data_IF_290125782167
#
_entry.id   IF_290125782167
#
_cell.length_a   1.000
_cell.length_b   1.000
_cell.length_c   1.000
_cell.angle_alpha   90.00
_cell.angle_beta   90.00
_cell.angle_gamma   90.00
#
_symmetry.space_group_name_H-M   'P 1'
#
loop_
_entity.id
_entity.type
_entity.pdbx_description
1 polymer ?
#
# COMPACT_ATOMS: atom_id res chain seq x y z
N UNK A 1 13.47 -26.99 12.87
CA UNK A 1 14.76 -26.60 13.02
C UNK A 1 14.83 -25.66 14.33
N UNK A 2 15.97 -25.76 14.87
CA UNK A 2 16.60 -24.89 16.04
C UNK A 2 17.41 -23.81 15.62
N UNK A 3 17.75 -22.81 15.65
CA UNK A 3 18.44 -21.66 14.76
C UNK A 3 18.96 -21.43 16.00
N UNK A 4 20.63 -21.09 16.03
CA UNK A 4 21.18 -20.48 16.99
C UNK A 4 21.89 -19.19 16.30
N UNK A 5 21.59 -17.83 17.03
CA UNK A 5 22.10 -16.52 16.75
C UNK A 5 23.53 -16.79 17.81
N UNK A 6 24.44 -15.99 17.71
CA UNK A 6 25.64 -15.61 18.21
C UNK A 6 25.45 -14.44 18.35
N UNK A 7 25.44 -13.59 19.63
CA UNK A 7 25.43 -12.69 20.01
C UNK A 7 26.80 -11.47 20.43
N UNK A 8 26.87 -10.58 20.32
CA UNK A 8 28.01 -9.69 20.84
C UNK A 8 27.82 -9.23 22.82
N UNK A 9 28.74 -9.41 23.16
CA UNK A 9 28.28 -9.26 24.75
C UNK A 9 27.46 -7.72 25.12
N UNK A 10 27.31 -6.56 24.12
CA UNK A 10 26.30 -5.08 23.98
C UNK A 10 24.68 -5.79 23.68
N UNK A 11 24.98 -6.74 22.86
CA UNK A 11 23.67 -6.89 22.45
C UNK A 11 23.01 -8.30 23.26
N UNK A 12 23.75 -9.05 23.93
CA UNK A 12 23.63 -9.52 25.21
C UNK A 12 22.82 -8.80 26.17
N UNK A 13 23.26 -7.95 26.73
CA UNK A 13 22.88 -7.32 27.84
C UNK A 13 21.92 -6.13 27.24
N UNK A 14 21.71 -6.19 26.39
CA UNK A 14 20.11 -5.09 25.69
C UNK A 14 18.87 -6.81 25.75
N UNK A 15 19.35 -7.89 24.96
CA UNK A 15 18.43 -9.38 25.28
C UNK A 15 18.21 -9.47 26.73
N UNK A 16 19.13 -8.93 27.80
CA UNK A 16 18.62 -9.29 29.49
C UNK A 16 17.73 -8.83 29.79
N UNK A 17 17.97 -7.09 29.03
CA UNK A 17 17.22 -6.26 30.07
C UNK A 17 15.72 -6.05 29.35
N UNK A 18 15.44 -6.07 27.89
CA UNK A 18 14.51 -6.29 27.64
C UNK A 18 13.22 -7.14 28.37
N UNK A 19 13.95 -8.53 27.94
CA UNK A 19 13.50 -10.24 28.78
C UNK A 19 13.06 -9.17 29.97
N UNK A 20 13.56 -8.57 31.19
CA UNK A 20 13.54 -8.45 32.09
C UNK A 20 12.29 -7.10 32.42
N UNK A 21 12.60 -6.26 31.58
CA UNK A 21 11.11 -5.54 31.44
C UNK A 21 9.54 -6.47 31.11
N UNK A 22 9.94 -6.99 29.62
CA UNK A 22 8.68 -7.24 28.84
C UNK A 22 8.24 -8.40 29.08
N UNK A 23 8.59 -9.66 30.22
CA UNK A 23 8.48 -10.65 31.63
C UNK A 23 8.18 -11.50 30.32
N UNK A 24 9.15 -11.41 29.17
CA UNK A 24 8.37 -12.61 28.08
C UNK A 24 9.89 -13.46 28.27
N UNK A 25 9.57 -14.36 26.96
CA UNK A 25 10.44 -15.56 26.98
C UNK A 25 11.85 -15.07 25.58
N UNK A 26 13.13 -15.35 25.42
CA UNK A 26 13.55 -15.21 24.04
C UNK A 26 13.11 -15.15 22.90
N UNK A 27 12.40 -16.30 22.96
CA UNK A 27 11.45 -17.02 21.59
C UNK A 27 10.59 -15.91 21.24
N UNK A 28 9.98 -15.67 22.54
CA UNK A 28 8.38 -14.78 21.82
C UNK A 28 9.50 -13.22 21.45
N UNK A 29 10.16 -12.99 22.15
CA UNK A 29 11.05 -11.50 21.73
C UNK A 29 11.26 -11.56 20.06
N UNK A 30 12.11 -12.86 19.24
CA UNK A 30 13.07 -13.37 18.59
C UNK A 30 11.40 -13.25 17.43
N UNK A 31 10.46 -13.42 17.75
CA UNK A 31 9.25 -13.46 17.16
C UNK A 31 8.57 -12.32 16.51
N UNK A 32 8.42 -11.63 17.95
CA UNK A 32 7.83 -10.14 17.55
C UNK A 32 9.11 -9.25 16.97
N UNK A 33 10.07 -9.19 17.09
CA UNK A 33 11.33 -8.23 16.54
C UNK A 33 11.16 -8.89 15.09
N UNK A 34 11.48 -9.96 14.42
CA UNK A 34 11.19 -10.59 13.05
C UNK A 34 9.67 -10.15 12.46
N UNK A 35 8.90 -10.20 13.12
CA UNK A 35 7.35 -9.71 12.61
C UNK A 35 7.49 -8.19 12.46
N UNK A 36 8.23 -7.53 13.19
CA UNK A 36 8.01 -5.54 13.11
C UNK A 36 9.22 -5.56 11.96
N UNK A 37 9.94 -5.91 11.90
CA UNK A 37 11.54 -6.38 10.85
C UNK A 37 10.86 -6.39 9.73
N UNK A 38 10.41 -7.06 9.75
CA UNK A 38 9.51 -7.74 8.23
C UNK A 38 8.93 -6.70 7.73
N UNK A 39 7.71 -6.56 8.46
CA UNK A 39 6.99 -4.92 8.69
C UNK A 39 7.32 -4.01 8.34
N UNK A 40 8.52 -3.41 9.01
CA UNK A 40 9.20 -1.87 8.70
C UNK A 40 9.99 -2.40 6.81
N UNK A 41 10.32 -3.23 6.77
CA UNK A 41 10.96 -3.83 5.64
C UNK A 41 9.80 -3.86 4.43
N UNK A 42 8.91 -3.91 4.46
CA UNK A 42 7.65 -3.38 3.51
C UNK A 42 7.48 -1.98 3.34
N UNK A 43 7.75 -1.42 2.12
CA UNK A 43 7.22 0.16 1.80
C UNK A 43 6.12 0.04 1.91
N UNK A 44 5.66 0.86 3.18
CA UNK A 44 4.19 0.98 3.50
C UNK A 44 3.45 1.89 2.28
N UNK A 45 2.16 1.50 1.37
CA UNK A 45 1.66 1.70 0.22
C UNK A 45 1.30 3.64 0.19
N UNK A 46 2.06 4.22 -0.62
CA UNK A 46 2.15 5.25 -0.97
C UNK A 46 0.17 5.48 -1.23
N UNK A 47 0.14 7.11 -0.48
CA UNK A 47 -1.29 6.96 -0.96
C UNK A 47 -1.98 6.85 -2.36
N UNK A 48 -1.25 6.78 -3.36
CA UNK A 48 -1.39 6.56 -4.74
C UNK A 48 -1.69 5.30 -4.80
N UNK A 49 -0.96 4.14 -4.14
CA UNK A 49 -1.16 2.77 -4.23
C UNK A 49 -2.30 2.54 -3.70
N UNK A 50 -2.81 3.37 -2.12
CA UNK A 50 -3.71 2.78 -1.54
C UNK A 50 -5.02 3.25 -1.94
N UNK A 51 -4.87 4.32 -3.31
CA UNK A 51 -6.22 4.66 -4.22
C UNK A 51 -6.34 3.75 -5.33
N UNK A 52 -5.86 2.77 -5.64
CA UNK A 52 -5.46 1.77 -6.85
C UNK A 52 -4.54 2.12 -7.93
N UNK A 53 -3.52 3.38 -7.86
CA UNK A 53 -2.63 3.67 -8.55
C UNK A 53 -2.76 4.83 -9.04
N UNK A 54 -2.65 5.15 -10.48
CA UNK A 54 -2.31 6.55 -11.02
C UNK A 54 -3.68 6.39 -11.68
N UNK A 55 -4.60 7.69 -11.55
CA UNK A 55 -5.58 7.46 -12.28
C UNK A 55 -5.64 7.26 -13.54
N UNK A 56 -5.83 6.69 -14.80
CA UNK A 56 -5.79 6.44 -16.09
C UNK A 56 -6.30 7.59 -17.39
N UNK A 57 -7.39 8.31 -15.86
CA UNK A 57 -8.12 9.47 -17.20
C UNK A 57 -8.05 10.52 -16.37
N UNK A 58 -7.32 10.95 -15.29
CA UNK A 58 -7.59 11.53 -14.38
C UNK A 58 -7.16 13.14 -15.33
N UNK A 59 -6.20 13.47 -16.07
CA UNK A 59 -5.63 14.36 -16.95
C UNK A 59 -6.01 14.20 -18.61
N UNK A 60 -6.89 12.91 -19.05
CA UNK A 60 -7.30 12.67 -20.31
C UNK A 60 -8.80 13.98 -20.22
N UNK A 61 -8.54 14.72 -19.89
CA UNK A 61 -9.07 15.99 -20.32
C UNK A 61 -9.27 16.74 -21.61
N UNK A 62 -9.14 15.56 -22.61
CA UNK A 62 -9.80 16.10 -24.17
C UNK A 62 -10.96 17.19 -24.14
N UNK A 63 -12.00 16.94 -23.47
CA UNK A 63 -13.27 17.51 -22.95
C UNK A 63 -14.09 17.72 -21.33
N UNK A 64 -14.16 18.44 -20.98
CA UNK A 64 -14.57 19.24 -19.67
C UNK A 64 -16.11 18.41 -19.47
N UNK A 65 -16.76 16.78 -19.61
CA UNK A 65 -17.95 16.47 -19.68
C UNK A 65 -18.48 16.71 -18.31
N UNK A 66 -17.83 17.50 -17.37
CA UNK A 66 -18.68 18.83 -16.34
C UNK A 66 -19.88 19.47 -16.88
N UNK A 67 -19.35 20.03 -18.35
CA UNK A 67 -20.20 21.09 -18.67
C UNK A 67 -21.70 20.20 -19.33
N UNK A 68 -22.35 21.32 -19.28
CA UNK A 68 -24.10 20.76 -19.93
C UNK A 68 -23.73 20.26 -21.21
N UNK A 69 -23.44 21.36 -21.68
CA UNK A 69 -23.60 21.34 -23.00
C UNK A 69 -22.47 20.55 -24.09
N UNK A 70 -21.34 20.61 -23.38
CA UNK A 70 -20.44 19.50 -23.98
C UNK A 70 -21.18 18.07 -23.65
N UNK A 71 -21.46 17.94 -23.01
CA UNK A 71 -22.47 16.39 -22.81
C UNK A 71 -23.38 16.81 -23.47
N UNK A 72 -24.74 17.66 -23.85
CA UNK A 72 -25.27 17.37 -24.61
C UNK A 72 -25.09 16.93 -26.37
N UNK A 73 -23.92 17.57 -26.40
CA UNK A 73 -23.32 17.62 -28.16
C UNK A 73 -23.16 15.97 -28.02
N UNK A 74 -22.16 15.58 -27.22
CA UNK A 74 -21.50 14.07 -27.51
C UNK A 74 -22.90 12.65 -27.34
N UNK A 75 -23.80 13.58 -26.40
CA UNK A 75 -24.70 12.39 -26.61
C UNK A 75 -25.68 11.97 -28.05
N UNK A 76 -25.99 13.77 -28.39
CA UNK A 76 -26.59 13.83 -30.16
C UNK A 76 -25.65 13.25 -30.85
N UNK A 77 -24.45 13.16 -30.76
CA UNK A 77 -23.65 12.63 -31.48
C UNK A 77 -23.43 10.99 -31.88
N UNK A 78 -23.43 10.74 -30.29
CA UNK A 78 -23.69 9.25 -30.33
C UNK A 78 -24.86 8.46 -30.91
N UNK A 79 -26.47 9.24 -30.18
CA UNK A 79 -27.40 8.46 -30.55
C UNK A 79 -27.47 8.75 -32.13
N UNK A 80 -26.98 9.98 -33.09
CA UNK A 80 -27.20 10.01 -34.62
C UNK A 80 -25.99 8.97 -35.44
N UNK A 81 -25.03 8.65 -34.60
CA UNK A 81 -24.11 7.59 -35.06
C UNK A 81 -24.70 6.17 -35.21
N UNK A 82 -25.65 6.08 -33.45
CA UNK A 82 -26.17 4.61 -33.38
C UNK A 82 -27.65 4.24 -34.57
N UNK A 83 -28.33 5.97 -35.11
CA UNK A 83 -29.14 5.61 -35.89
C UNK A 83 -28.85 5.28 -36.83
N UNK A 84 -27.87 5.84 -37.57
CA UNK A 84 -26.99 5.73 -38.97
C UNK A 84 -26.49 4.25 -38.91
N UNK A 85 -26.32 3.39 -37.69
CA UNK A 85 -25.47 1.70 -38.13
C UNK A 85 -26.78 1.19 -37.92
N UNK A 86 -27.73 1.99 -37.78
CA UNK A 86 -29.39 0.82 -38.10
C UNK A 86 -30.30 0.19 -39.53
#
# INVERSE_FOLDING_TARGET
>A
MMLTVNLDHESEKYLIEILSEEKITSQELVKKLLRNHWISLKKPPTVLEKMGGYPEHLLDGEEDLSDRDIRKQKIAQYLHQKHEQH
#
